data_IF_891975265842
#
_entry.id   IF_891975265842
#
_cell.length_a   1.000
_cell.length_b   1.000
_cell.length_c   1.000
_cell.angle_alpha   90.00
_cell.angle_beta   90.00
_cell.angle_gamma   90.00
#
_symmetry.space_group_name_H-M   'P 1'
#
loop_
_entity.id
_entity.type
_entity.pdbx_description
1 polymer ?
#
# COMPACT_ATOMS: atom_id res chain seq x y z
N UNK A 1 23.13 19.35 4.55
CA UNK A 1 23.28 18.05 5.17
C UNK A 1 21.97 17.32 4.49
N UNK A 2 22.59 15.48 4.21
CA UNK A 2 21.65 14.73 3.73
C UNK A 2 20.85 14.33 4.84
N UNK A 3 19.73 14.47 4.67
CA UNK A 3 18.83 14.06 5.33
C UNK A 3 18.33 12.55 5.50
N UNK A 4 18.33 11.42 5.97
CA UNK A 4 18.42 10.30 6.22
C UNK A 4 17.16 9.38 6.98
N UNK A 5 16.34 8.40 6.33
CA UNK A 5 15.81 7.04 7.14
C UNK A 5 15.98 5.92 7.25
N UNK A 6 15.69 5.55 8.34
CA UNK A 6 15.89 3.97 7.82
C UNK A 6 14.79 3.35 7.71
N UNK A 7 14.67 2.14 7.22
CA UNK A 7 12.74 1.56 6.96
C UNK A 7 12.90 0.18 6.16
N UNK A 8 11.98 -0.40 6.39
CA UNK A 8 12.25 -1.98 5.86
C UNK A 8 10.24 -2.65 6.41
N UNK A 9 10.68 -4.10 5.52
CA UNK A 9 11.55 -4.78 4.51
C UNK A 9 11.16 -4.41 3.24
N UNK A 10 11.80 -4.24 2.71
CA UNK A 10 11.85 -4.39 1.14
C UNK A 10 13.15 -5.56 0.71
N UNK A 11 12.74 -6.26 -0.08
CA UNK A 11 13.20 -7.18 -0.43
C UNK A 11 13.98 -6.56 -2.00
N UNK A 12 15.01 -6.26 -1.85
CA UNK A 12 15.61 -5.16 -2.94
C UNK A 12 17.18 -5.20 -2.92
N UNK A 13 17.69 -5.73 -3.12
CA UNK A 13 19.47 -5.89 -2.69
C UNK A 13 20.13 -5.12 -3.33
N UNK A 14 19.45 -3.91 -3.95
CA UNK A 14 20.08 -2.86 -4.89
C UNK A 14 20.08 -1.98 -4.76
N UNK A 15 21.01 -0.39 -4.56
CA UNK A 15 20.88 0.97 -4.45
C UNK A 15 19.72 1.31 -5.65
N UNK A 16 18.58 2.09 -5.25
CA UNK A 16 17.63 2.60 -6.67
C UNK A 16 18.10 4.35 -6.37
N UNK A 17 18.89 4.66 -7.39
CA UNK A 17 18.56 6.46 -7.57
C UNK A 17 17.21 7.37 -8.15
N UNK A 18 16.83 8.13 -7.65
CA UNK A 18 16.01 9.17 -8.26
C UNK A 18 15.86 10.16 -8.39
N UNK A 19 15.41 11.44 -8.61
CA UNK A 19 15.66 12.66 -9.22
C UNK A 19 15.14 13.38 -7.48
N UNK A 20 16.18 13.52 -6.69
CA UNK A 20 15.62 14.13 -5.32
C UNK A 20 16.49 13.05 -4.07
N UNK A 21 17.15 12.33 -4.29
CA UNK A 21 17.68 11.27 -3.09
C UNK A 21 17.86 9.85 -3.71
N UNK A 22 17.82 9.14 -2.99
CA UNK A 22 18.66 7.64 -3.28
C UNK A 22 18.48 6.47 -2.49
N UNK A 23 17.92 5.32 -2.39
CA UNK A 23 17.84 4.34 -1.21
C UNK A 23 19.17 3.77 -1.38
N UNK A 24 19.84 2.78 -0.40
CA UNK A 24 20.66 2.15 -0.44
C UNK A 24 20.31 0.82 1.05
N UNK A 25 20.58 -0.39 0.35
CA UNK A 25 20.86 -1.63 1.25
C UNK A 25 21.83 -1.01 2.70
N UNK A 26 20.99 -1.05 4.32
CA UNK A 26 22.00 -1.15 5.12
C UNK A 26 22.89 -2.14 5.28
N UNK A 27 24.28 -1.98 6.11
CA UNK A 27 25.07 -2.90 6.16
C UNK A 27 24.88 -4.55 6.87
N UNK A 28 23.61 -4.27 7.45
CA UNK A 28 22.99 -5.65 7.65
C UNK A 28 22.13 -6.38 7.09
N UNK A 29 21.69 -5.96 5.31
CA UNK A 29 20.18 -6.55 4.74
C UNK A 29 20.48 -8.11 4.89
N UNK A 30 21.73 -8.26 3.94
CA UNK A 30 21.53 -9.94 4.13
C UNK A 30 21.17 -10.55 5.55
N UNK A 31 21.43 -10.02 6.69
CA UNK A 31 21.11 -10.62 8.10
C UNK A 31 19.17 -10.66 8.18
N UNK A 32 18.82 -9.29 7.74
CA UNK A 32 17.63 -8.65 7.38
C UNK A 32 16.95 -9.74 6.85
N UNK A 33 17.24 -10.04 5.57
CA UNK A 33 17.08 -11.03 4.51
C UNK A 33 16.95 -12.42 5.05
N UNK A 34 18.08 -12.96 5.75
CA UNK A 34 17.48 -14.09 6.14
C UNK A 34 16.95 -14.35 6.94
N UNK A 35 16.74 -13.61 7.99
CA UNK A 35 15.59 -13.30 9.30
C UNK A 35 14.12 -13.38 8.60
N UNK A 36 13.68 -12.76 7.65
CA UNK A 36 12.67 -12.91 6.87
C UNK A 36 12.42 -13.80 6.08
N UNK A 37 13.55 -14.34 4.93
CA UNK A 37 12.85 -15.62 4.57
C UNK A 37 13.01 -17.13 5.54
N UNK A 38 13.49 -16.98 6.47
CA UNK A 38 13.11 -18.12 7.76
C UNK A 38 11.98 -17.85 8.58
N UNK A 39 11.68 -16.48 8.46
CA UNK A 39 10.47 -16.82 9.45
C UNK A 39 8.52 -16.24 8.91
N UNK A 40 9.34 -16.02 7.11
CA UNK A 40 8.54 -15.70 6.45
C UNK A 40 7.28 -17.14 5.63
N UNK A 41 6.62 -16.62 5.86
CA UNK A 41 5.35 -18.05 5.18
C UNK A 41 5.20 -18.12 3.55
N UNK A 42 4.96 -19.53 3.43
CA UNK A 42 5.03 -20.07 1.87
C UNK A 42 4.08 -19.21 0.67
N UNK A 43 3.16 -18.74 1.75
CA UNK A 43 2.08 -17.56 0.42
C UNK A 43 2.45 -16.56 0.49
N UNK A 44 4.05 -16.05 0.83
CA UNK A 44 4.23 -14.97 0.56
C UNK A 44 4.22 -14.31 1.70
N UNK A 45 3.81 -14.27 2.77
CA UNK A 45 3.83 -13.15 3.82
C UNK A 45 4.25 -13.64 5.11
N UNK A 46 4.77 -12.12 6.42
CA UNK A 46 5.23 -12.26 7.16
C UNK A 46 4.03 -12.15 8.31
N UNK A 47 3.70 -12.99 9.19
CA UNK A 47 2.66 -12.65 9.83
C UNK A 47 3.04 -12.26 11.53
N UNK A 48 2.06 -11.85 11.92
CA UNK A 48 2.53 -11.13 13.52
C UNK A 48 3.07 -12.48 14.59
N UNK A 49 4.25 -11.89 15.19
CA UNK A 49 4.49 -13.01 15.96
C UNK A 49 3.84 -13.40 17.37
N UNK A 50 3.58 -14.79 17.67
CA UNK A 50 2.65 -15.09 18.69
C UNK A 50 3.27 -14.45 19.82
N UNK A 51 2.72 -13.97 20.59
CA UNK A 51 2.69 -13.29 22.46
C UNK A 51 1.87 -14.00 23.47
N UNK A 52 2.41 -13.91 24.51
CA UNK A 52 1.86 -14.26 26.05
C UNK A 52 1.56 -13.13 26.90
N UNK A 53 0.79 -13.57 28.04
CA UNK A 53 1.04 -12.17 29.18
C UNK A 53 1.81 -12.95 29.65
N UNK A 54 3.08 -11.94 30.68
CA UNK A 54 3.77 -12.17 32.07
C UNK A 54 3.37 -11.54 32.85
N UNK A 55 2.82 -12.37 33.95
CA UNK A 55 3.11 -11.65 35.18
C UNK A 55 4.45 -10.33 35.38
N UNK A 56 4.35 -9.48 35.76
CA UNK A 56 5.65 -8.62 36.19
C UNK A 56 5.68 -8.06 37.42
N UNK A 57 7.30 -8.61 38.25
CA UNK A 57 7.52 -7.90 39.24
C UNK A 57 7.50 -6.40 38.87
N UNK A 58 6.45 -5.88 39.93
CA UNK A 58 6.21 -4.36 40.25
C UNK A 58 7.26 -3.47 40.66
N UNK A 59 8.26 -4.52 41.40
CA UNK A 59 9.44 -3.29 41.73
C UNK A 59 10.57 -3.53 40.57
N UNK A 60 10.62 -4.53 39.91
CA UNK A 60 11.64 -4.92 39.16
C UNK A 60 11.39 -4.61 37.57
N UNK A 61 9.72 -4.43 37.49
CA UNK A 61 9.28 -4.85 36.15
C UNK A 61 9.80 -5.99 35.34
N UNK A 62 10.17 -7.37 35.78
CA UNK A 62 10.63 -7.56 34.88
C UNK A 62 9.84 -9.08 35.00
N UNK A 63 9.36 -10.09 33.42
CA UNK A 63 8.96 -11.17 33.77
C UNK A 63 8.94 -12.13 35.01
N UNK A 64 7.85 -12.61 35.58
CA UNK A 64 8.14 -13.57 36.63
C UNK A 64 7.53 -14.68 36.04
N UNK A 65 6.34 -15.08 35.51
CA UNK A 65 5.68 -16.13 35.25
C UNK A 65 5.31 -15.87 33.91
N UNK A 66 5.16 -16.28 32.70
CA UNK A 66 3.55 -17.01 31.90
C UNK A 66 2.32 -17.08 32.09
N UNK A 67 1.35 -16.01 31.75
CA UNK A 67 -0.04 -16.41 32.01
C UNK A 67 -0.62 -17.70 31.34
N UNK A 68 -0.99 -18.92 31.81
CA UNK A 68 -1.32 -19.56 30.76
C UNK A 68 -2.76 -19.23 30.07
N UNK A 69 -2.75 -19.79 28.85
CA UNK A 69 -4.23 -19.77 27.64
C UNK A 69 -4.19 -17.96 27.58
N UNK A 70 -3.05 -17.30 27.76
CA UNK A 70 -3.14 -16.06 26.71
C UNK A 70 -2.72 -15.65 25.54
N UNK A 71 -1.57 -16.83 25.11
CA UNK A 71 -1.07 -17.24 23.79
C UNK A 71 -2.20 -16.36 22.05
N UNK A 72 -1.47 -15.15 21.63
CA UNK A 72 -2.37 -14.74 20.77
C UNK A 72 -0.90 -13.77 19.76
N UNK A 73 -1.53 -14.01 18.32
CA UNK A 73 -1.05 -12.46 17.34
C UNK A 73 -0.47 -11.90 18.36
N UNK A 74 0.54 -11.36 17.84
CA UNK A 74 0.88 -9.57 18.10
C UNK A 74 0.46 -8.75 17.40
N UNK A 75 -0.64 -8.00 18.81
CA UNK A 75 -1.39 -6.50 17.57
C UNK A 75 -0.12 -5.79 16.90
N UNK A 76 0.89 -5.89 17.32
CA UNK A 76 1.83 -4.25 16.50
C UNK A 76 3.40 -5.28 16.58
N UNK A 77 3.79 -5.09 15.56
CA UNK A 77 5.05 -5.89 15.53
C UNK A 77 5.94 -5.07 14.81
N UNK A 78 7.91 -5.49 15.16
CA UNK A 78 8.84 -4.57 14.65
C UNK A 78 8.95 -5.88 13.26
N UNK A 79 9.58 -4.90 12.03
CA UNK A 79 10.53 -5.67 10.57
C UNK A 79 11.42 -5.17 10.85
N UNK A 80 12.69 -6.08 10.31
CA UNK A 80 13.58 -5.39 10.08
C UNK A 80 13.87 -4.42 9.41
N UNK A 81 14.74 -3.63 9.50
CA UNK A 81 15.29 -2.74 8.85
C UNK A 81 16.11 -3.00 7.41
N UNK A 82 16.05 -2.45 6.73
CA UNK A 82 16.52 -2.99 5.31
C UNK A 82 17.52 -1.98 4.19
N UNK A 83 16.67 -0.79 4.16
CA UNK A 83 17.40 -0.12 3.75
C UNK A 83 17.36 1.55 4.25
N UNK A 84 18.24 2.39 3.92
CA UNK A 84 18.23 3.90 3.92
C UNK A 84 17.84 4.99 3.55
N UNK A 85 16.80 5.45 3.25
CA UNK A 85 16.68 6.32 2.36
C UNK A 85 17.47 7.69 2.67
N UNK A 86 18.36 8.60 1.65
CA UNK A 86 18.94 9.63 1.61
C UNK A 86 17.96 10.44 0.88
N UNK A 87 17.47 12.10 0.87
CA UNK A 87 16.76 13.09 0.68
C UNK A 87 18.13 14.33 0.48
N UNK A 88 18.19 14.70 -0.77
CA UNK A 88 19.48 15.81 -0.82
C UNK A 88 18.60 17.35 -0.44
N UNK A 89 17.42 17.28 -0.86
CA UNK A 89 16.56 18.67 -1.01
C UNK A 89 15.32 18.49 -0.60
N UNK A 90 15.28 18.31 1.06
CA UNK A 90 13.62 17.74 1.13
C UNK A 90 12.97 19.38 1.33
N UNK A 91 11.46 19.09 1.45
CA UNK A 91 10.94 20.44 1.82
C UNK A 91 10.91 21.16 2.82
N UNK A 92 11.00 22.41 3.17
CA UNK A 92 11.66 22.70 4.36
C UNK A 92 10.70 22.74 5.37
N UNK A 93 9.45 22.48 5.01
CA UNK A 93 7.93 22.82 5.97
C UNK A 93 7.55 21.69 6.68
N UNK A 94 8.22 20.78 7.20
CA UNK A 94 7.81 19.92 7.94
C UNK A 94 8.22 19.04 8.54
N UNK A 95 7.96 17.76 9.11
CA UNK A 95 8.50 16.50 9.61
C UNK A 95 8.89 15.37 8.52
N UNK A 96 10.16 15.37 8.01
CA UNK A 96 10.61 14.98 6.92
C UNK A 96 9.63 12.84 6.41
N UNK A 97 9.16 12.81 8.14
CA UNK A 97 8.53 11.29 8.04
C UNK A 97 6.95 11.53 7.78
N UNK A 98 6.77 13.05 7.97
CA UNK A 98 5.15 13.25 7.29
C UNK A 98 5.20 13.62 6.02
N UNK A 99 6.08 13.96 5.25
CA UNK A 99 5.91 14.27 4.03
C UNK A 99 7.35 13.70 2.84
N UNK A 100 8.59 13.91 2.48
CA UNK A 100 9.07 13.49 2.12
C UNK A 100 9.65 11.89 2.08
N UNK A 101 10.00 11.56 3.24
CA UNK A 101 10.26 10.16 3.53
C UNK A 101 8.77 9.55 3.63
N UNK A 102 8.01 9.94 3.65
CA UNK A 102 6.69 9.25 3.87
C UNK A 102 6.41 8.85 2.46
N UNK A 103 6.29 9.87 1.28
CA UNK A 103 6.36 9.64 -0.02
C UNK A 103 6.83 8.32 -0.36
N UNK A 104 8.19 8.36 -0.29
CA UNK A 104 8.99 7.90 -0.95
C UNK A 104 8.95 6.54 -0.90
N UNK A 105 8.91 6.08 0.62
CA UNK A 105 8.58 5.08 1.38
C UNK A 105 7.18 4.07 1.16
N UNK A 106 6.31 5.03 0.91
CA UNK A 106 4.82 4.48 0.69
C UNK A 106 4.87 3.78 -0.48
N UNK A 107 5.40 4.89 -1.42
CA UNK A 107 5.37 4.71 -3.27
C UNK A 107 6.57 3.76 -3.29
N UNK A 108 8.22 3.26 -2.19
CA UNK A 108 8.64 2.29 -3.00
C UNK A 108 7.36 0.89 -2.13
N UNK A 109 6.68 1.39 -1.49
CA UNK A 109 6.07 -0.19 -0.96
C UNK A 109 4.65 -0.17 -1.97
N UNK A 110 3.75 0.66 -2.89
CA UNK A 110 3.04 0.60 -3.51
C UNK A 110 4.04 -0.16 -5.30
N UNK A 111 5.12 0.08 -5.48
CA UNK A 111 5.65 -0.45 -6.26
C UNK A 111 6.14 -1.70 -6.30
N UNK A 112 6.80 -2.24 -5.11
CA UNK A 112 7.61 -3.09 -5.54
C UNK A 112 5.93 -4.54 -4.27
N UNK A 113 5.08 -3.78 -4.24
CA UNK A 113 3.75 -4.67 -4.12
C UNK A 113 4.14 -5.24 -2.45
N UNK A 114 4.69 -4.55 -1.71
CA UNK A 114 4.47 -4.87 -0.23
C UNK A 114 4.08 -3.71 0.71
N UNK A 115 4.61 -3.65 1.89
CA UNK A 115 4.37 -2.62 3.35
C UNK A 115 5.40 -2.20 3.91
N UNK A 116 5.78 -1.07 3.71
CA UNK A 116 7.05 -0.51 4.09
C UNK A 116 6.50 0.69 5.06
N UNK A 117 7.66 0.56 6.12
CA UNK A 117 7.31 1.58 7.50
C UNK A 117 8.56 1.98 7.49
N UNK A 118 8.79 3.06 8.68
CA UNK A 118 10.08 3.56 9.05
C UNK A 118 10.18 2.78 10.31
N UNK A 119 12.18 2.14 10.16
CA UNK A 119 12.08 1.08 11.19
C UNK A 119 11.78 0.76 12.11
N UNK A 120 11.21 2.63 13.24
CA UNK A 120 11.11 2.29 14.44
C UNK A 120 9.81 2.22 14.87
N UNK A 121 9.07 2.71 13.94
CA UNK A 121 7.48 2.23 13.74
C UNK A 121 7.50 0.80 13.40
N UNK A 122 5.95 0.63 14.24
CA UNK A 122 5.00 -1.15 14.16
C UNK A 122 4.10 -1.44 13.47
N UNK A 123 4.23 -2.74 12.31
CA UNK A 123 3.47 -2.98 11.32
C UNK A 123 2.48 -3.54 12.47
N UNK A 124 1.09 -3.42 11.86
CA UNK A 124 -0.75 -3.84 12.43
C UNK A 124 -0.70 -4.71 10.88
N UNK A 125 -0.93 -5.96 11.47
CA UNK A 125 -1.47 -7.13 10.25
C UNK A 125 -0.13 -7.68 9.47
N UNK A 126 -0.57 -8.90 8.22
CA UNK A 126 0.48 -9.61 7.81
C UNK A 126 1.49 -8.68 7.26
N UNK A 127 2.34 -8.77 6.76
CA UNK A 127 3.36 -8.33 5.24
C UNK A 127 3.40 -8.57 4.33
N UNK A 128 3.41 -8.37 2.97
CA UNK A 128 3.73 -9.34 1.85
C UNK A 128 5.34 -8.84 1.88
N UNK A 129 5.60 -10.45 1.54
CA UNK A 129 7.30 -10.35 1.80
C UNK A 129 8.00 -10.34 -0.08
N UNK A 130 6.59 -11.03 -1.04
CA UNK A 130 6.69 -10.67 -2.00
C UNK A 130 6.00 -10.21 -3.10
N UNK A 131 6.38 -9.71 -4.30
CA UNK A 131 5.89 -8.58 -4.99
C UNK A 131 4.37 -9.32 -5.62
N UNK A 132 3.43 -8.38 -4.80
CA UNK A 132 1.84 -8.83 -5.11
C UNK A 132 1.27 -7.99 -6.29
N UNK A 133 1.87 -6.82 -6.90
CA UNK A 133 1.56 -6.29 -7.92
C UNK A 133 1.08 -7.10 -8.92
N UNK A 134 0.66 -6.82 -9.96
CA UNK A 134 0.18 -7.07 -11.43
C UNK A 134 0.73 -6.55 -12.54
N UNK A 135 2.46 -6.02 -11.97
CA UNK A 135 2.56 -5.39 -13.67
C UNK A 135 4.14 -6.02 -13.49
N UNK A 136 4.91 -5.66 -14.55
CA UNK A 136 6.42 -6.04 -15.12
C UNK A 136 7.15 -4.84 -15.69
N UNK A 137 8.47 -4.71 -15.20
CA UNK A 137 9.02 -3.35 -15.60
C UNK A 137 10.36 -4.01 -15.29
N UNK A 138 11.31 -2.77 -16.04
CA UNK A 138 12.91 -2.93 -16.26
C UNK A 138 13.39 -2.38 -14.97
N UNK A 139 14.51 -2.58 -15.04
CA UNK A 139 15.51 -2.14 -13.72
C UNK A 139 15.50 -0.89 -13.24
N UNK A 140 15.49 0.15 -14.77
CA UNK A 140 15.80 1.74 -14.22
C UNK A 140 13.97 2.29 -13.90
N UNK A 141 13.02 1.58 -14.53
CA UNK A 141 11.73 1.96 -14.43
C UNK A 141 11.37 2.79 -12.89
N UNK A 142 11.73 2.03 -11.51
CA UNK A 142 11.89 2.26 -10.24
C UNK A 142 11.84 3.55 -9.71
N UNK A 143 13.37 3.92 -10.24
CA UNK A 143 13.84 5.34 -10.02
C UNK A 143 12.98 6.33 -10.87
N UNK A 144 13.05 5.48 -12.26
CA UNK A 144 12.08 6.85 -13.29
C UNK A 144 10.60 7.70 -12.36
N UNK A 145 9.95 5.91 -12.01
CA UNK A 145 8.90 6.04 -11.38
C UNK A 145 8.91 7.32 -10.25
N UNK A 146 9.76 6.99 -9.39
CA UNK A 146 10.08 7.48 -8.17
C UNK A 146 10.00 9.10 -8.25
N UNK A 147 10.70 9.13 -9.57
CA UNK A 147 11.45 10.18 -9.74
C UNK A 147 10.17 11.71 -9.65
N UNK A 148 9.39 10.74 -11.20
CA UNK A 148 8.23 11.39 -11.56
C UNK A 148 7.08 11.66 -10.88
N UNK A 149 6.85 10.74 -9.67
CA UNK A 149 6.00 11.41 -8.80
C UNK A 149 6.25 11.99 -7.90
N UNK A 150 7.29 12.06 -7.09
CA UNK A 150 8.15 13.16 -6.57
C UNK A 150 8.21 14.30 -6.96
N UNK A 151 8.96 14.72 -8.09
CA UNK A 151 8.57 15.71 -8.67
C UNK A 151 7.06 16.72 -8.43
N UNK A 152 6.31 15.54 -8.98
CA UNK A 152 4.55 16.46 -9.33
C UNK A 152 3.83 16.52 -7.95
N UNK A 153 4.29 14.90 -6.70
CA UNK A 153 3.78 15.89 -5.44
C UNK A 153 4.58 17.31 -5.30
N UNK A 154 5.70 17.79 -5.10
CA UNK A 154 6.27 18.65 -4.83
C UNK A 154 5.99 20.06 -5.23
N UNK A 155 5.15 19.93 -6.24
CA UNK A 155 4.10 21.09 -6.57
C UNK A 155 2.97 20.94 -6.29
N UNK A 156 2.44 20.19 -5.54
CA UNK A 156 1.21 19.90 -4.72
C UNK A 156 1.19 20.79 -3.65
N UNK A 157 -0.09 21.63 -3.12
CA UNK A 157 0.20 21.83 -1.79
C UNK A 157 -0.13 20.63 -0.64
N UNK A 158 0.05 21.13 0.32
CA UNK A 158 0.49 20.28 2.17
C UNK A 158 -0.90 19.29 2.29
N UNK A 159 -2.22 19.96 1.71
CA UNK A 159 -3.07 18.92 1.83
C UNK A 159 -3.15 17.94 0.56
N UNK A 160 -2.94 18.26 -0.53
CA UNK A 160 -2.80 17.61 -1.77
C UNK A 160 -1.82 16.11 -1.44
N UNK A 161 -0.73 16.58 -0.97
CA UNK A 161 0.59 16.17 -0.31
C UNK A 161 0.16 15.45 0.39
N UNK A 162 -0.16 15.82 1.89
CA UNK A 162 -0.73 14.41 2.84
C UNK A 162 -2.11 13.55 2.18
N UNK A 163 -2.73 13.73 1.70
CA UNK A 163 -3.95 12.94 1.05
C UNK A 163 -3.25 11.72 0.31
N UNK A 164 -2.08 12.37 -0.77
CA UNK A 164 -1.17 10.77 -1.89
C UNK A 164 -0.44 10.04 -0.79
N UNK A 165 -0.60 10.60 -0.05
CA UNK A 165 0.54 9.74 1.06
C UNK A 165 -0.02 8.64 1.87
N UNK A 166 -1.06 9.29 2.46
CA UNK A 166 -2.42 8.54 2.81
C UNK A 166 -3.16 6.99 1.80
N UNK A 167 -3.31 7.64 0.36
CA UNK A 167 -4.06 6.65 -0.44
C UNK A 167 -2.27 5.80 -0.33
N UNK A 168 -1.51 5.95 -0.84
CA UNK A 168 -0.04 5.43 -0.42
C UNK A 168 -0.46 3.96 0.80
N UNK A 169 0.27 4.77 1.47
CA UNK A 169 -0.57 4.27 3.14
C UNK A 169 -1.28 3.16 2.93
N UNK A 170 -2.89 3.87 2.60
CA UNK A 170 -4.10 2.95 3.18
C UNK A 170 -3.97 1.60 2.04
N UNK A 171 -3.62 1.95 0.41
CA UNK A 171 -3.60 0.82 -0.22
C UNK A 171 -2.23 -0.23 -0.10
N UNK A 172 -1.45 -0.03 0.43
CA UNK A 172 -0.47 -0.85 1.01
C UNK A 172 -0.99 -1.85 2.29
N UNK A 173 -1.30 -0.56 3.08
CA UNK A 173 -2.38 -1.15 4.32
C UNK A 173 -3.61 -2.63 4.27
N UNK A 174 -4.15 -2.56 3.09
CA UNK A 174 -5.20 -3.38 2.38
C UNK A 174 -4.85 -4.45 2.39
N UNK A 175 -3.11 -4.70 1.56
CA UNK A 175 -3.05 -6.18 1.90
C UNK A 175 -2.43 -6.54 3.07
N UNK A 176 -2.79 -5.83 4.33
CA UNK A 176 -2.45 -6.37 5.46
C UNK A 176 -3.38 -7.08 6.28
N UNK A 177 -4.71 -7.06 5.51
CA UNK A 177 -5.79 -7.57 5.98
C UNK A 177 -6.05 -9.51 6.09
N UNK A 178 -7.09 -9.52 7.01
CA UNK A 178 -6.81 -11.19 7.00
C UNK A 178 -7.99 -11.23 6.58
N UNK A 179 -8.87 -11.01 6.01
CA UNK A 179 -10.36 -11.14 5.43
C UNK A 179 -10.85 -10.24 4.26
N UNK A 180 -11.12 -11.01 2.92
CA UNK A 180 -11.64 -10.30 1.51
C UNK A 180 -12.52 -9.12 1.70
N UNK A 181 -13.42 -9.26 2.85
CA UNK A 181 -13.91 -8.04 2.74
C UNK A 181 -13.89 -6.81 3.93
N UNK A 182 -12.59 -7.37 4.39
CA UNK A 182 -11.79 -6.02 5.70
C UNK A 182 -11.22 -5.40 3.96
N UNK A 183 -10.15 -6.29 3.05
CA UNK A 183 -9.61 -5.62 2.56
C UNK A 183 -10.36 -4.81 1.33
N UNK A 184 -11.40 -5.34 0.88
CA UNK A 184 -12.56 -4.83 -0.10
C UNK A 184 -12.77 -3.33 0.87
N UNK A 185 -13.26 -3.37 2.34
CA UNK A 185 -13.48 -2.01 2.82
C UNK A 185 -12.19 -1.41 2.50
N UNK A 186 -11.32 -1.27 2.79
CA UNK A 186 -10.02 -0.80 2.83
C UNK A 186 -9.66 -0.13 0.98
N UNK A 187 -9.57 -1.01 0.36
CA UNK A 187 -9.80 -0.76 -0.88
C UNK A 187 -10.72 0.30 -1.60
N UNK A 188 -12.14 0.26 -1.26
CA UNK A 188 -13.13 1.21 -1.60
C UNK A 188 -12.90 2.65 -0.77
N UNK A 189 -12.58 2.30 0.47
CA UNK A 189 -11.59 3.56 0.98
C UNK A 189 -10.87 4.28 0.47
N UNK A 190 -9.77 3.41 0.01
CA UNK A 190 -9.04 4.33 -1.13
C UNK A 190 -9.35 4.75 -2.52
N UNK A 191 -10.66 3.90 -3.24
CA UNK A 191 -11.01 4.36 -4.19
C UNK A 191 -11.25 5.80 -4.09
N UNK A 192 -12.71 6.40 -2.50
CA UNK A 192 -12.92 7.21 -2.26
C UNK A 192 -12.00 8.44 -2.28
N UNK A 193 -11.10 8.18 -1.48
CA UNK A 193 -9.83 9.01 -1.40
C UNK A 193 -9.66 9.25 -2.08
N UNK A 194 -9.22 8.77 -3.62
CA UNK A 194 -8.50 9.34 -4.80
C UNK A 194 -9.31 9.99 -5.63
N UNK A 195 -11.21 9.62 -5.53
CA UNK A 195 -11.68 10.53 -5.77
C UNK A 195 -12.36 11.92 -5.35
N UNK A 196 -11.94 11.99 -4.08
CA UNK A 196 -12.14 13.52 -3.41
C UNK A 196 -10.40 14.34 -3.26
N UNK A 197 -9.35 13.26 -3.84
CA UNK A 197 -8.00 14.13 -4.44
C UNK A 197 -8.15 14.84 -5.99
N UNK A 198 -9.33 14.06 -6.64
CA UNK A 198 -9.43 13.99 -8.20
C UNK A 198 -9.98 15.20 -7.74
N UNK A 199 -11.06 15.86 -6.87
CA UNK A 199 -12.08 16.58 -7.05
C UNK A 199 -11.07 17.85 -6.28
N UNK A 200 -10.28 17.88 -5.89
CA UNK A 200 -9.12 19.06 -5.06
C UNK A 200 -8.12 19.23 -6.08
N UNK A 201 -7.71 18.38 -7.48
CA UNK A 201 -7.11 18.78 -8.14
C UNK A 201 -7.82 20.02 -8.99
N UNK A 202 -9.34 20.18 -8.67
CA UNK A 202 -10.50 21.28 -10.01
C UNK A 202 -10.79 20.53 -10.73
N UNK A 203 -10.74 19.45 -10.72
CA UNK A 203 -11.79 18.46 -11.66
C UNK A 203 -13.07 18.76 -11.21
N UNK A 204 -13.93 18.21 -12.25
CA UNK A 204 -15.70 18.64 -12.29
C UNK A 204 -16.20 17.33 -11.51
N UNK A 205 -16.78 17.43 -10.09
CA UNK A 205 -18.01 16.50 -9.08
C UNK A 205 -18.66 15.83 -10.22
N UNK A 206 -18.86 14.57 -9.90
CA UNK A 206 -18.97 12.85 -10.43
C UNK A 206 -19.83 12.56 -9.15
N UNK A 207 -21.45 13.02 -9.76
CA UNK A 207 -22.24 12.07 -8.74
C UNK A 207 -22.82 11.10 -8.86
N UNK A 208 -22.74 10.11 -7.66
CA UNK A 208 -23.05 8.34 -7.61
C UNK A 208 -21.89 7.68 -7.57
N UNK A 209 -22.02 6.84 -5.90
CA UNK A 209 -21.09 5.89 -5.99
C UNK A 209 -20.43 5.21 -7.60
N UNK A 210 -21.46 4.80 -8.51
CA UNK A 210 -21.18 3.44 -9.10
C UNK A 210 -20.78 5.21 -10.10
N UNK A 211 -20.89 5.97 -10.96
CA UNK A 211 -20.45 6.97 -11.21
C UNK A 211 -19.43 7.11 -11.59
N UNK A 212 -18.64 7.67 -10.17
CA UNK A 212 -17.50 8.14 -9.47
C UNK A 212 -16.21 6.93 -10.23
N UNK A 213 -16.72 5.49 -10.10
CA UNK A 213 -15.65 4.87 -10.87
C UNK A 213 -15.57 4.89 -12.05
N UNK A 214 -16.93 5.01 -12.90
CA UNK A 214 -16.84 5.54 -14.71
C UNK A 214 -16.21 6.66 -14.90
N UNK A 215 -16.30 7.48 -13.95
CA UNK A 215 -16.08 8.68 -15.11
C UNK A 215 -14.53 8.80 -14.61
N UNK A 216 -13.84 8.61 -13.09
CA UNK A 216 -12.42 8.07 -13.10
C UNK A 216 -11.63 7.30 -14.04
N UNK A 217 -12.52 6.65 -14.68
CA UNK A 217 -11.98 6.06 -15.69
C UNK A 217 -11.75 6.55 -16.56
N UNK A 218 -13.34 7.13 -17.19
CA UNK A 218 -13.07 8.27 -18.24
C UNK A 218 -12.27 9.12 -18.47
N UNK A 219 -12.00 10.06 -17.46
CA UNK A 219 -11.09 10.95 -17.13
C UNK A 219 -9.40 10.79 -17.65
N UNK A 220 -9.61 9.35 -16.64
CA UNK A 220 -7.91 9.22 -16.85
C UNK A 220 -7.45 7.76 -17.76
N UNK A 221 -8.54 7.58 -18.90
CA UNK A 221 -8.59 6.87 -20.07
C UNK A 221 -8.46 5.27 -19.51
N UNK A 222 -8.26 5.04 -18.17
CA UNK A 222 -8.38 3.31 -17.90
C UNK A 222 -9.52 2.91 -18.66
N UNK A 223 -8.91 1.38 -19.04
CA UNK A 223 -10.52 1.03 -19.75
C UNK A 223 -11.35 0.05 -18.29
N UNK A 224 -12.71 -0.10 -18.33
CA UNK A 224 -13.08 -0.70 -17.78
C UNK A 224 -14.39 -1.54 -18.13
N UNK A 225 -15.02 -2.49 -17.74
CA UNK A 225 -15.83 -3.54 -17.85
C UNK A 225 -17.18 -3.10 -17.06
N UNK A 226 -18.62 -2.88 -17.59
CA UNK A 226 -19.45 -2.01 -17.25
C UNK A 226 -20.27 -3.13 -15.92
N UNK A 227 -20.37 -4.38 -16.33
CA UNK A 227 -20.76 -5.24 -15.68
C UNK A 227 -19.82 -5.39 -13.94
N UNK A 228 -18.76 -5.08 -14.26
CA UNK A 228 -17.58 -5.63 -12.87
C UNK A 228 -17.61 -4.12 -12.26
N UNK A 229 -18.11 -2.97 -12.47
CA UNK A 229 -18.24 -2.03 -11.65
C UNK A 229 -19.68 -1.93 -11.19
N UNK A 230 -21.07 -2.62 -11.82
CA UNK A 230 -22.01 -3.60 -11.33
C UNK A 230 -21.75 -3.65 -10.26
N UNK A 231 -21.14 -4.97 -10.33
CA UNK A 231 -20.51 -6.09 -8.79
C UNK A 231 -20.04 -5.04 -7.74
N UNK A 232 -19.23 -4.07 -8.05
CA UNK A 232 -18.41 -3.59 -6.97
C UNK A 232 -19.40 -2.67 -5.97
N UNK A 233 -20.75 -1.93 -7.27
CA UNK A 233 -21.16 -1.15 -6.50
C UNK A 233 -22.17 -1.73 -5.65
N UNK A 234 -22.70 -2.92 -5.95
CA UNK A 234 -24.10 -3.86 -6.05
C UNK A 234 -23.02 -4.30 -3.76
N UNK A 235 -22.28 -4.89 -4.28
CA UNK A 235 -21.39 -5.21 -3.27
C UNK A 235 -21.53 -4.09 -2.03
N UNK A 236 -20.56 -3.17 -2.25
CA UNK A 236 -20.56 -1.79 -1.79
C UNK A 236 -22.14 -1.69 -0.95
N UNK A 237 -22.78 -1.64 -1.57
CA UNK A 237 -24.15 -1.17 -1.35
C UNK A 237 -24.79 -2.31 0.24
N UNK A 238 -24.63 -3.28 -0.60
CA UNK A 238 -25.21 -4.60 0.44
C UNK A 238 -23.95 -4.55 1.53
N UNK A 239 -22.81 -4.57 1.82
CA UNK A 239 -21.93 -4.84 2.69
C UNK A 239 -21.97 -3.10 3.35
N UNK A 240 -21.91 -2.04 2.93
CA UNK A 240 -21.77 -0.96 3.80
C UNK A 240 -23.17 -0.49 4.67
N UNK A 241 -24.71 -0.76 4.15
CA UNK A 241 -26.01 -0.57 4.12
C UNK A 241 -26.31 -1.61 4.96
N UNK A 242 -26.91 -2.95 4.86
CA UNK A 242 -27.22 -4.44 5.01
C UNK A 242 -26.30 -5.00 5.96
N UNK A 243 -24.56 -4.53 5.82
CA UNK A 243 -23.50 -5.56 6.75
C UNK A 243 -23.69 -7.34 6.11
N UNK A 244 -23.85 -7.31 4.82
CA UNK A 244 -23.92 -8.57 3.65
C UNK A 244 -22.67 -8.76 3.02
N UNK A 245 -22.16 -9.50 2.91
CA UNK A 245 -20.91 -9.82 2.08
C UNK A 245 -21.52 -10.86 0.98
N UNK A 246 -22.25 -9.94 0.01
CA UNK A 246 -21.96 -10.50 -1.47
C UNK A 246 -23.74 -11.62 -0.97
N UNK A 247 -24.55 -10.69 -0.55
CA UNK A 247 -26.02 -11.75 0.19
C UNK A 247 -25.81 -12.26 1.14
N UNK A 248 -24.75 -12.60 1.93
CA UNK A 248 -24.89 -13.42 2.92
C UNK A 248 -24.14 -12.68 4.33
N UNK A 249 -23.85 -13.66 5.25
CA UNK A 249 -23.19 -12.40 6.80
C UNK A 249 -22.03 -13.21 5.79
N UNK A 250 -20.99 -11.84 6.65
CA UNK A 250 -19.64 -12.14 6.45
C UNK A 250 -19.36 -13.46 7.00
N UNK A 251 -18.35 -14.82 6.12
CA UNK A 251 -18.09 -15.66 6.97
C UNK A 251 -18.47 -16.66 7.04
N UNK A 252 -19.43 -16.37 5.40
CA UNK A 252 -20.36 -17.76 5.49
C UNK A 252 -20.86 -18.21 3.80
N UNK A 253 -20.52 -16.99 3.06
CA UNK A 253 -20.69 -16.99 1.86
C UNK A 253 -19.34 -17.86 1.47
N UNK A 254 -19.54 -19.05 -0.04
CA UNK A 254 -19.09 -19.42 -0.90
C UNK A 254 -18.52 -18.74 -2.53
N UNK A 255 -19.44 -17.58 -2.56
CA UNK A 255 -19.15 -16.57 -3.54
C UNK A 255 -17.82 -16.58 -4.22
N UNK A 256 -17.89 -15.90 -5.63
CA UNK A 256 -16.85 -15.08 -6.32
C UNK A 256 -16.66 -13.77 -5.33
N UNK A 257 -17.28 -13.48 -4.57
CA UNK A 257 -17.03 -11.95 -4.11
C UNK A 257 -15.84 -11.54 -3.72
N UNK A 258 -14.80 -12.55 -3.07
CA UNK A 258 -13.31 -12.50 -3.22
C UNK A 258 -12.82 -11.81 -4.34
N UNK A 259 -13.33 -11.92 -5.47
CA UNK A 259 -12.61 -11.04 -7.20
C UNK A 259 -13.19 -10.05 -6.51
N UNK A 260 -14.02 -9.66 -6.00
CA UNK A 260 -14.22 -7.92 -6.42
C UNK A 260 -13.03 -7.16 -5.31
N UNK A 261 -12.55 -7.54 -4.55
CA UNK A 261 -11.25 -7.16 -3.85
C UNK A 261 -10.17 -6.42 -4.52
N UNK A 262 -9.68 -8.11 -5.80
CA UNK A 262 -8.85 -7.97 -6.05
C UNK A 262 -8.73 -6.96 -7.49
N UNK A 263 -9.94 -6.81 -8.09
CA UNK A 263 -10.49 -6.03 -9.29
C UNK A 263 -10.36 -4.72 -8.51
N UNK A 264 -10.64 -4.13 -7.73
CA UNK A 264 -10.72 -2.88 -6.89
C UNK A 264 -9.16 -2.05 -6.25
N UNK A 265 -8.85 -3.47 -5.84
CA UNK A 265 -6.96 -3.29 -5.86
C UNK A 265 -6.81 -2.89 -6.77
N UNK A 266 -6.42 -3.73 -8.30
CA UNK A 266 -6.19 -3.60 -9.60
C UNK A 266 -6.20 -1.90 -9.95
N UNK A 267 -7.89 -1.48 -9.94
CA UNK A 267 -8.03 -0.51 -10.62
C UNK A 267 -7.28 0.93 -9.63
N UNK A 268 -7.63 0.67 -8.23
CA UNK A 268 -7.04 1.56 -7.55
C UNK A 268 -5.32 1.72 -7.67
N UNK A 269 -4.57 0.52 -8.01
CA UNK A 269 -3.10 0.62 -8.68
C UNK A 269 -2.92 1.71 -10.06
N UNK A 270 -4.15 1.61 -10.96
CA UNK A 270 -3.92 2.36 -11.97
C UNK A 270 -4.16 3.70 -11.23
N UNK A 271 -5.45 3.94 -11.19
CA UNK A 271 -5.70 5.70 -10.02
C UNK A 271 -4.52 5.86 -9.82
N UNK A 272 -3.79 5.81 -8.58
CA UNK A 272 -2.62 5.90 -7.98
C UNK A 272 -1.72 6.34 -8.99
N UNK A 273 -1.23 5.68 -9.97
CA UNK A 273 -0.22 5.83 -10.96
C UNK A 273 -0.96 6.97 -11.79
N UNK A 274 -1.81 7.40 -12.40
CA UNK A 274 -2.51 8.18 -13.65
C UNK A 274 -2.70 9.35 -12.68
N UNK A 275 -3.51 9.11 -11.33
CA UNK A 275 -3.79 10.59 -10.89
C UNK A 275 -2.09 11.72 -10.29
N UNK A 276 -0.98 10.69 -10.24
CA UNK A 276 0.71 11.25 -9.94
C UNK A 276 0.78 11.78 -11.40
N UNK A 277 0.02 11.92 -12.59
CA UNK A 277 -0.46 12.16 -14.12
C UNK A 277 1.40 11.16 -15.01
N UNK A 278 1.74 9.92 -14.32
CA UNK A 278 2.64 9.22 -14.65
C UNK A 278 1.52 8.59 -15.77
N UNK A 279 1.56 8.65 -17.51
CA UNK A 279 0.95 8.12 -17.73
C UNK A 279 2.15 6.98 -18.72
N UNK A 280 1.50 5.40 -18.68
CA UNK A 280 2.13 4.49 -19.43
C UNK A 280 1.11 3.66 -19.43
N UNK A 281 1.27 2.38 -20.03
CA UNK A 281 0.28 1.42 -21.08
C UNK A 281 -0.26 0.61 -19.53
N UNK A 282 0.09 0.44 -18.62
CA UNK A 282 -0.16 -0.11 -17.04
C UNK A 282 -1.50 0.73 -17.00
N UNK A 283 -1.15 2.10 -17.04
CA UNK A 283 -2.24 2.86 -16.09
C UNK A 283 -3.36 2.84 -16.82
N UNK A 284 -3.24 2.85 -17.98
CA UNK A 284 -4.92 2.83 -19.12
C UNK A 284 -5.33 1.43 -19.41
N UNK A 285 -4.81 0.19 -19.00
CA UNK A 285 -4.75 -0.78 -18.88
C UNK A 285 -6.32 -1.30 -18.11
N UNK A 286 -6.94 -2.16 -18.73
CA UNK A 286 -7.78 -2.59 -17.93
C UNK A 286 -7.92 -3.84 -16.49
N UNK A 287 -8.63 -3.74 -15.70
CA UNK A 287 -7.96 -4.04 -14.29
C UNK A 287 -8.84 -5.01 -13.97
N UNK A 288 -10.21 -5.51 -14.54
CA UNK A 288 -10.64 -7.01 -14.17
C UNK A 288 -10.45 -8.05 -14.90
N UNK A 289 -9.45 -8.48 -15.51
CA UNK A 289 -8.86 -9.25 -15.62
C UNK A 289 -7.64 -9.54 -14.86
N UNK A 290 -6.68 -11.11 -14.92
CA UNK A 290 -5.98 -11.67 -13.90
C UNK A 290 -4.80 -11.80 -14.93
N UNK A 291 -3.68 -11.03 -15.10
CA UNK A 291 -2.79 -10.53 -15.80
C UNK A 291 -1.84 -9.92 -14.93
N UNK A 292 -0.50 -10.29 -15.67
CA UNK A 292 0.90 -9.13 -15.61
C UNK A 292 0.65 -8.17 -16.86
N UNK A 293 0.83 -6.70 -16.80
CA UNK A 293 0.88 -5.75 -17.87
C UNK A 293 2.14 -5.12 -17.49
N UNK A 294 2.16 -4.38 -18.93
CA UNK A 294 3.59 -3.74 -18.84
C UNK A 294 3.84 -2.48 -18.00
N UNK A 295 4.70 -2.01 -17.00
CA UNK A 295 4.89 -0.86 -17.01
C UNK A 295 6.43 -0.55 -17.00
N UNK A 296 5.88 0.63 -18.10
CA UNK A 296 6.94 1.00 -18.93
C UNK A 296 7.17 2.18 -18.34
N UNK A 297 8.99 3.15 -18.94
CA UNK A 297 8.65 4.32 -18.72
C UNK A 297 7.95 4.54 -19.69
N UNK A 298 6.78 5.80 -20.07
CA UNK A 298 6.43 6.70 -20.89
C UNK A 298 6.17 6.07 -22.39
N UNK A 299 4.65 5.52 -22.92
CA UNK A 299 4.21 5.24 -23.76
C UNK A 299 4.05 6.52 -24.93
#
# INVERSE_FOLDING_TARGET
MSYSEIFGFLNYPTSLLFEGGKIEPVSDFDKSLEFITKHGNKDGYFYPPSMKLVEIDINTRKPIKDIPNTEKPAPTFYVPASHTLYIGEPLVNGSLRQEDAALIIHLLGFFFGTRLQFSDWRMDGKVPTKPSNCFLYQDDVPGHFTSHVYNTWKLWNAEIRKRYINILYMHSKADSCEWEWDEFLYRYMVLDAIYYLYELLGNKRIHGHRNRIIGLCEFFEIKYDIDKVNEIYVLRNSFFHEALWDGNTPGLGINDAFKTEKWLRRLNSRLIVAIANYRNDFAKSGWWFFGWENFDIFS
#
